data_IF_164449412961
#
_entry.id   IF_164449412961
#
_cell.length_a   1.000
_cell.length_b   1.000
_cell.length_c   1.000
_cell.angle_alpha   90.00
_cell.angle_beta   90.00
_cell.angle_gamma   90.00
#
_symmetry.space_group_name_H-M   'P 1'
#
loop_
_entity.id
_entity.type
_entity.pdbx_description
1 polymer ?
#
# COMPACT_ATOMS: atom_id res chain seq x y z
N UNK A 1 -11.14 9.45 -7.67
CA UNK A 1 -10.31 8.78 -6.78
C UNK A 1 -11.56 7.64 -5.87
N UNK A 2 -11.52 6.99 -5.34
CA UNK A 2 -12.16 5.88 -4.93
C UNK A 2 -11.89 5.96 -3.14
N UNK A 3 -12.97 6.33 -2.51
CA UNK A 3 -12.45 6.25 -1.05
C UNK A 3 -12.94 4.91 -0.44
N UNK A 4 -12.19 4.28 0.34
CA UNK A 4 -13.37 3.19 1.08
C UNK A 4 -12.94 3.39 2.62
N UNK A 5 -13.52 2.42 3.35
CA UNK A 5 -13.26 2.54 5.10
C UNK A 5 -13.34 1.02 5.41
N UNK A 6 -12.19 0.31 6.07
CA UNK A 6 -11.84 -1.26 6.38
C UNK A 6 -11.72 -1.22 8.06
N UNK A 7 -12.80 -1.70 8.61
CA UNK A 7 -13.02 -2.10 10.16
C UNK A 7 -12.87 -3.15 10.57
N UNK A 8 -12.71 -4.08 10.13
CA UNK A 8 -13.11 -5.49 10.20
C UNK A 8 -11.73 -6.08 10.02
N UNK A 9 -10.87 -6.97 10.85
CA UNK A 9 -9.57 -7.47 10.96
C UNK A 9 -9.71 -8.81 9.82
N UNK A 10 -10.86 -9.55 9.59
CA UNK A 10 -11.15 -10.38 8.37
C UNK A 10 -11.43 -9.94 7.22
N UNK A 11 -11.27 -8.71 6.70
CA UNK A 11 -11.40 -8.05 5.70
C UNK A 11 -10.69 -8.60 4.47
N UNK A 12 -11.30 -8.93 2.93
CA UNK A 12 -10.00 -9.65 2.33
C UNK A 12 -8.97 -9.01 1.81
N UNK A 13 -8.83 -7.33 2.19
CA UNK A 13 -7.86 -6.69 2.13
C UNK A 13 -6.70 -6.68 3.00
N UNK A 14 -7.23 -6.80 4.15
CA UNK A 14 -6.18 -7.53 5.81
C UNK A 14 -5.05 -8.62 5.19
N UNK A 15 -6.18 -9.88 4.90
CA UNK A 15 -5.69 -11.29 4.33
C UNK A 15 -4.72 -10.96 2.96
N UNK A 16 -4.45 -10.62 1.57
CA UNK A 16 -4.35 -10.38 1.38
C UNK A 16 -2.69 -9.24 1.26
N UNK A 17 -2.76 -8.62 2.01
CA UNK A 17 -1.89 -7.93 2.72
C UNK A 17 -0.56 -8.77 3.25
N UNK A 18 -1.37 -9.57 4.73
CA UNK A 18 -0.66 -10.18 5.34
C UNK A 18 -0.13 -11.36 4.33
N UNK A 19 -0.50 -11.72 3.31
CA UNK A 19 0.01 -12.62 3.01
C UNK A 19 0.91 -12.40 2.22
N UNK A 20 1.20 -10.89 1.30
CA UNK A 20 2.57 -10.70 0.56
C UNK A 20 3.10 -9.75 1.95
N UNK A 21 3.37 -9.84 2.92
CA UNK A 21 4.31 -9.29 4.04
C UNK A 21 4.20 -10.81 4.64
N UNK A 22 4.12 -12.06 4.49
CA UNK A 22 4.31 -12.66 5.81
C UNK A 22 5.17 -14.03 5.21
N UNK A 23 6.19 -14.58 5.34
CA UNK A 23 7.00 -15.30 5.13
C UNK A 23 6.61 -16.56 4.12
N UNK A 24 5.44 -16.67 3.67
CA UNK A 24 5.36 -17.51 2.56
C UNK A 24 5.21 -16.71 0.97
N UNK A 25 5.15 -15.12 1.27
CA UNK A 25 4.26 -13.88 0.58
C UNK A 25 5.66 -14.07 -0.35
N UNK A 26 7.39 -14.70 -0.52
CA UNK A 26 7.95 -14.36 -1.41
C UNK A 26 6.95 -14.93 -2.68
N UNK A 27 6.77 -16.00 -2.75
CA UNK A 27 6.13 -17.02 -3.91
C UNK A 27 4.97 -15.92 -4.38
N UNK A 28 4.46 -15.64 -3.48
CA UNK A 28 3.00 -14.83 -3.97
C UNK A 28 3.26 -13.80 -5.28
N UNK A 29 4.13 -12.57 -3.96
CA UNK A 29 4.72 -11.43 -4.54
C UNK A 29 5.63 -11.74 -6.43
N UNK A 30 6.29 -12.82 -6.16
CA UNK A 30 6.45 -13.06 -7.45
C UNK A 30 5.35 -13.53 -8.49
N UNK A 31 4.82 -14.55 -8.23
CA UNK A 31 3.91 -14.85 -9.14
C UNK A 31 2.58 -13.12 -9.57
N UNK A 32 2.24 -12.64 -8.27
CA UNK A 32 1.11 -11.67 -8.91
C UNK A 32 2.09 -10.32 -9.03
N UNK A 33 3.31 -10.25 -9.16
CA UNK A 33 4.43 -9.38 -9.90
C UNK A 33 3.74 -7.72 -8.58
N UNK A 34 3.45 -8.28 -7.21
CA UNK A 34 2.89 -7.56 -6.47
C UNK A 34 3.29 -7.20 -5.18
N UNK A 35 3.47 -6.24 -4.59
CA UNK A 35 4.15 -6.26 -3.28
C UNK A 35 3.54 -4.67 -1.97
N UNK A 36 3.78 -4.92 -1.30
CA UNK A 36 3.78 -3.87 -0.07
C UNK A 36 4.77 -3.28 -0.18
N UNK A 37 4.55 -1.83 0.06
CA UNK A 37 5.44 -0.63 0.42
C UNK A 37 4.85 -0.08 1.83
N UNK A 38 6.11 -0.28 3.11
CA UNK A 38 5.90 -0.38 4.04
C UNK A 38 6.14 1.50 4.42
N UNK A 39 5.51 2.04 5.27
CA UNK A 39 6.21 3.55 5.71
C UNK A 39 5.95 4.53 4.89
N UNK A 40 6.01 5.48 5.52
CA UNK A 40 5.91 7.05 4.68
C UNK A 40 7.20 7.19 3.47
N UNK A 41 7.91 7.15 3.70
CA UNK A 41 9.40 6.98 2.85
C UNK A 41 8.93 6.20 1.68
N UNK A 42 8.91 4.76 1.53
CA UNK A 42 8.32 3.71 0.71
C UNK A 42 7.42 3.71 -0.36
N UNK A 43 6.72 4.70 0.39
CA UNK A 43 5.27 5.16 -0.09
C UNK A 43 5.35 6.46 -1.15
N UNK A 44 6.07 7.17 -0.34
CA UNK A 44 6.40 8.27 -1.64
C UNK A 44 7.27 8.06 -2.47
N UNK A 45 7.98 7.26 -2.42
CA UNK A 45 9.10 6.54 -3.60
C UNK A 45 7.91 5.96 -4.50
N UNK A 46 7.19 5.09 -3.90
CA UNK A 46 6.27 4.30 -5.39
C UNK A 46 5.25 5.39 -5.83
N UNK A 47 4.89 6.13 -5.02
CA UNK A 47 4.00 7.49 -6.05
C UNK A 47 4.61 8.14 -6.76
N UNK A 48 5.96 8.24 -6.64
CA UNK A 48 6.45 9.10 -7.78
C UNK A 48 7.07 8.45 -9.30
N UNK A 49 6.58 9.77 -10.02
CA UNK A 49 6.31 8.68 -11.50
C UNK A 49 7.94 9.22 -11.92
N UNK A 50 8.61 8.05 -11.80
CA UNK A 50 10.24 8.53 -12.10
C UNK A 50 10.73 8.09 -13.12
N UNK A 51 10.30 6.98 -13.18
CA UNK A 51 11.23 6.01 -14.61
C UNK A 51 9.82 5.39 -14.87
N UNK A 52 9.66 4.75 -16.31
CA UNK A 52 8.60 4.19 -17.06
C UNK A 52 8.47 2.59 -16.69
N UNK A 53 9.37 2.16 -15.94
CA UNK A 53 8.97 0.70 -15.39
C UNK A 53 8.78 0.78 -13.72
N UNK A 54 8.63 1.74 -13.50
CA UNK A 54 8.14 2.52 -11.73
C UNK A 54 7.21 1.53 -11.36
N UNK A 55 6.81 0.64 -10.23
CA UNK A 55 5.91 0.35 -9.73
C UNK A 55 4.80 1.31 -9.82
N UNK A 56 3.32 0.57 -9.76
CA UNK A 56 2.28 1.53 -9.97
C UNK A 56 1.39 0.94 -8.40
N UNK A 57 1.12 2.31 -7.71
CA UNK A 57 0.40 2.02 -6.81
C UNK A 57 -1.09 1.65 -6.82
N UNK A 58 -1.31 0.35 -6.26
CA UNK A 58 -3.06 0.60 -6.90
C UNK A 58 -3.79 0.57 -5.84
N UNK A 59 -3.53 0.15 -4.53
CA UNK A 59 -4.11 1.29 -3.07
C UNK A 59 -3.69 1.59 -2.42
N UNK A 60 -3.71 2.67 -1.65
CA UNK A 60 -2.97 3.02 -0.39
C UNK A 60 -4.11 2.62 0.62
N UNK A 61 -3.40 1.74 1.69
CA UNK A 61 -4.42 1.92 3.12
C UNK A 61 -3.66 2.74 4.17
N UNK A 62 -4.26 3.81 5.01
CA UNK A 62 -4.09 4.57 5.60
C UNK A 62 -4.79 4.78 6.64
N UNK A 63 -4.30 5.08 8.39
CA UNK A 63 -5.00 5.41 9.21
C UNK A 63 -4.90 7.17 8.49
N UNK A 64 -5.78 7.68 9.54
CA UNK A 64 -6.26 9.58 10.02
C UNK A 64 -5.05 9.73 10.15
N UNK A 65 -4.01 9.33 11.03
CA UNK A 65 -2.77 9.82 11.06
C UNK A 65 -1.83 9.60 9.98
N UNK A 66 -1.47 8.02 9.29
CA UNK A 66 -0.99 8.11 8.26
C UNK A 66 -1.34 9.12 6.81
N UNK A 67 -2.54 9.36 6.53
CA UNK A 67 -3.08 10.35 6.29
C UNK A 67 -2.66 11.55 5.86
N UNK A 68 -2.63 12.09 7.36
CA UNK A 68 -2.10 13.51 7.56
C UNK A 68 -0.37 13.00 7.03
N UNK A 69 0.39 12.63 7.34
CA UNK A 69 1.84 12.22 7.03
C UNK A 69 1.91 12.34 6.01
N UNK A 70 1.32 11.51 5.34
CA UNK A 70 1.28 11.81 3.79
C UNK A 70 0.98 12.78 3.10
N UNK A 71 0.08 13.31 3.08
CA UNK A 71 -0.73 14.70 2.43
C UNK A 71 0.43 15.70 2.80
N UNK A 72 1.20 16.11 3.98
CA UNK A 72 2.24 17.24 4.16
C UNK A 72 3.38 17.01 3.75
N UNK A 73 3.86 15.25 3.03
CA UNK A 73 5.00 15.69 2.13
C UNK A 73 4.87 15.56 1.09
N UNK A 74 3.55 15.27 0.38
CA UNK A 74 3.46 14.79 -1.40
C UNK A 74 2.58 15.96 -1.83
N UNK A 75 2.74 16.06 -3.21
CA UNK A 75 1.70 16.65 -4.03
C UNK A 75 0.37 16.12 -3.91
N UNK A 76 -0.51 16.80 -3.60
CA UNK A 76 -2.08 15.99 -3.35
C UNK A 76 -2.13 15.28 -4.74
N UNK A 77 -1.94 15.92 -6.01
CA UNK A 77 -2.25 15.04 -7.40
C UNK A 77 -1.71 14.17 -7.47
N UNK A 78 -0.72 13.61 -6.84
CA UNK A 78 -0.45 11.71 -7.16
C UNK A 78 -1.20 11.39 -6.58
N UNK A 79 -2.18 11.37 -5.89
CA UNK A 79 -3.17 10.46 -5.34
C UNK A 79 -4.96 10.87 -5.78
N UNK A 80 -4.84 11.14 -6.83
CA UNK A 80 -6.23 11.78 -8.33
C UNK A 80 -6.15 10.15 -8.23
N UNK A 81 -5.26 9.45 -8.57
CA UNK A 81 -5.56 8.38 -9.67
C UNK A 81 -5.61 6.72 -9.10
N UNK A 82 -5.13 7.16 -7.44
CA UNK A 82 -4.86 5.82 -6.27
C UNK A 82 -6.14 5.71 -5.63
N UNK A 83 -6.63 4.62 -5.70
CA UNK A 83 -7.58 3.62 -4.81
C UNK A 83 -6.78 4.12 -3.36
N UNK A 84 -7.81 4.51 -2.34
CA UNK A 84 -7.93 4.51 -1.40
C UNK A 84 -8.67 3.88 -0.15
N UNK A 85 -8.07 2.96 1.13
CA UNK A 85 -9.02 2.64 2.00
C UNK A 85 -8.34 2.96 3.56
N UNK A 86 -9.48 3.85 3.76
CA UNK A 86 -8.91 4.48 5.07
C UNK A 86 -9.30 3.33 5.79
N UNK A 87 -8.64 2.93 7.10
CA UNK A 87 -8.35 1.85 7.94
C UNK A 87 -7.96 2.27 9.47
N UNK A 88 -8.45 1.45 10.23
CA UNK A 88 -8.70 1.65 11.84
C UNK A 88 -7.42 1.38 12.49
N UNK A 89 -7.11 1.75 13.40
CA UNK A 89 -5.46 1.58 13.84
C UNK A 89 -5.53 -0.13 14.36
N UNK A 90 -6.44 -0.88 14.93
CA UNK A 90 -6.43 -2.21 15.10
C UNK A 90 -6.20 -2.86 13.25
N UNK A 91 -7.04 -2.36 12.38
CA UNK A 91 -6.59 -2.66 11.35
C UNK A 91 -5.26 -2.87 10.70
N UNK A 92 -4.61 -1.75 10.49
CA UNK A 92 -3.68 -1.40 10.11
C UNK A 92 -2.57 -2.19 11.06
N UNK A 93 -2.54 -2.31 12.53
CA UNK A 93 -2.38 -3.26 13.47
C UNK A 93 -1.75 -4.95 12.57
N UNK A 94 -3.25 -4.83 12.08
CA UNK A 94 -3.06 -6.17 11.96
C UNK A 94 -2.14 -6.56 10.57
N UNK A 95 -2.73 -5.78 9.58
CA UNK A 95 -1.61 -5.96 7.88
C UNK A 95 -0.33 -5.60 8.38
N UNK A 96 0.05 -4.24 9.03
CA UNK A 96 1.13 -4.77 8.84
C UNK A 96 2.50 -5.37 10.01
N UNK A 97 3.45 -5.83 9.20
CA UNK A 97 4.52 -6.75 10.31
C UNK A 97 5.27 -5.76 10.67
N UNK A 98 4.45 -5.38 11.15
CA UNK A 98 5.91 -4.24 12.47
C UNK A 98 5.13 -4.13 13.77
N UNK A 99 5.99 -3.84 14.72
CA UNK A 99 5.00 -3.32 15.82
C UNK A 99 4.90 -1.58 15.98
N UNK A 100 5.20 -1.36 15.21
CA UNK A 100 5.05 0.74 15.01
C UNK A 100 4.88 1.13 13.72
N UNK A 101 3.59 0.37 12.98
CA UNK A 101 3.13 0.78 11.94
C UNK A 101 3.02 2.49 11.85
N UNK A 102 3.77 2.89 10.99
CA UNK A 102 2.97 4.59 10.50
C UNK A 102 2.23 5.10 9.97
N UNK A 103 1.18 3.96 9.83
CA UNK A 103 -0.18 4.01 9.36
C UNK A 103 -0.24 4.28 7.88
N UNK A 104 0.50 4.14 7.38
CA UNK A 104 0.98 3.84 5.69
C UNK A 104 1.00 2.74 5.17
N UNK A 105 0.74 2.36 4.37
CA UNK A 105 1.07 1.14 3.38
C UNK A 105 0.37 1.19 1.78
N UNK A 106 1.35 0.68 0.99
CA UNK A 106 0.83 0.53 -0.53
C UNK A 106 0.64 -0.80 -0.87
N UNK A 107 0.00 -1.02 -1.79
CA UNK A 107 -0.32 -2.33 -2.46
C UNK A 107 0.27 -1.87 -3.69
N UNK A 108 1.20 -2.46 -4.53
CA UNK A 108 2.14 -1.41 -5.41
C UNK A 108 1.89 -2.89 -6.55
N UNK A 109 2.52 -2.66 -7.97
CA UNK A 109 2.05 -4.09 -8.71
C UNK A 109 3.40 -3.35 -9.55
N UNK A 110 4.47 -4.16 -9.69
CA UNK A 110 5.26 -4.02 -11.37
C UNK A 110 4.73 -4.43 -12.20
N UNK A 111 4.34 -3.06 -13.17
CA UNK A 111 4.68 -3.66 -14.73
C UNK A 111 5.70 -3.79 -15.33
N UNK A 112 4.71 -4.94 -15.67
CA UNK A 112 5.78 -6.24 -16.33
C UNK A 112 6.41 -5.73 -17.32
N UNK A 113 7.59 -6.15 -17.44
CA UNK A 113 8.28 -5.94 -18.73
C UNK A 113 8.41 -6.99 -19.77
N UNK A 114 7.95 -8.48 -19.05
CA UNK A 114 7.61 -9.49 -19.25
C UNK A 114 6.29 -9.66 -20.49
N UNK A 115 5.80 -8.84 -20.44
CA UNK A 115 4.68 -8.99 -21.90
C UNK A 115 4.99 -8.34 -22.96
N UNK A 116 6.33 -8.17 -23.05
CA UNK A 116 6.99 -7.26 -24.26
C UNK A 116 7.03 -8.35 -25.24
#
# INVERSE_FOLDING_TARGET
MTNSHISSLHSPHVERVKALLGPRGKKIRAVEKSFIADGIQSVREALHPRIELAPVVERLYLTDVGRERLIAGIDARLLDSVEISMVTDDVMNAMADTESPQGILALCTHLSLIHI
#
